data_IF_313876551117
#
_entry.id   IF_313876551117
#
_cell.length_a   1.000
_cell.length_b   1.000
_cell.length_c   1.000
_cell.angle_alpha   90.00
_cell.angle_beta   90.00
_cell.angle_gamma   90.00
#
_symmetry.space_group_name_H-M   'P 1'
#
loop_
_entity.id
_entity.type
_entity.pdbx_description
1 polymer ?
#
# COMPACT_ATOMS: atom_id res chain seq x y z
N UNK A 1 -29.29 -65.38 25.35
CA UNK A 1 -30.69 -65.18 25.08
C UNK A 1 -31.08 -63.70 24.16
N UNK A 2 -31.09 -64.17 23.25
CA UNK A 2 -31.59 -62.72 22.18
C UNK A 2 -30.84 -61.84 22.07
N UNK A 3 -30.14 -61.38 20.81
CA UNK A 3 -30.46 -60.08 20.18
C UNK A 3 -31.55 -59.50 19.54
N UNK A 4 -32.37 -58.26 18.46
CA UNK A 4 -30.67 -57.33 18.17
C UNK A 4 -31.43 -55.75 17.71
N UNK A 5 -30.35 -55.34 17.40
CA UNK A 5 -30.76 -54.33 16.12
C UNK A 5 -31.46 -52.78 16.32
N UNK A 6 -31.48 -51.95 16.37
CA UNK A 6 -30.39 -51.31 14.70
C UNK A 6 -30.65 -49.73 14.63
N UNK A 7 -29.58 -48.90 14.38
CA UNK A 7 -29.20 -47.92 13.40
C UNK A 7 -30.08 -46.38 13.94
N UNK A 8 -29.82 -44.90 13.81
CA UNK A 8 -29.68 -44.61 12.49
C UNK A 8 -29.30 -43.09 12.79
N UNK A 9 -28.75 -42.25 11.57
CA UNK A 9 -27.77 -41.18 12.13
C UNK A 9 -28.73 -40.10 11.57
N UNK A 10 -27.63 -38.97 13.01
CA UNK A 10 -28.65 -37.74 12.61
C UNK A 10 -28.04 -36.83 11.57
N UNK A 11 -28.26 -36.10 10.51
CA UNK A 11 -28.13 -35.33 9.42
C UNK A 11 -28.06 -33.89 10.29
N UNK A 12 -27.22 -33.01 9.53
CA UNK A 12 -27.11 -31.65 10.02
C UNK A 12 -27.96 -30.84 8.75
N UNK A 13 -29.18 -30.07 9.84
CA UNK A 13 -29.69 -29.15 8.61
C UNK A 13 -29.89 -27.61 9.92
N UNK A 14 -28.90 -26.92 9.83
CA UNK A 14 -28.97 -25.48 10.55
C UNK A 14 -29.29 -24.62 9.14
N UNK A 15 -30.39 -24.23 9.11
CA UNK A 15 -31.62 -23.48 8.05
C UNK A 15 -30.95 -22.05 8.47
N UNK A 16 -30.45 -21.84 7.20
CA UNK A 16 -30.54 -20.22 6.92
C UNK A 16 -31.84 -19.70 6.62
N UNK A 17 -32.24 -18.90 7.29
CA UNK A 17 -33.76 -18.24 6.94
C UNK A 17 -33.74 -17.60 6.24
N UNK A 18 -34.73 -17.75 4.76
CA UNK A 18 -34.70 -16.67 3.79
C UNK A 18 -34.97 -15.44 4.17
N UNK A 19 -34.56 -14.34 3.03
CA UNK A 19 -35.34 -12.87 3.74
C UNK A 19 -36.61 -12.88 2.35
N UNK A 20 -37.19 -12.15 3.73
CA UNK A 20 -38.85 -11.96 3.07
C UNK A 20 -38.80 -11.25 1.65
N UNK A 21 -39.53 -11.13 0.81
CA UNK A 21 -39.76 -10.07 -0.34
C UNK A 21 -40.21 -9.10 0.17
N UNK A 22 -39.32 -7.89 0.07
CA UNK A 22 -39.59 -6.54 0.64
C UNK A 22 -40.50 -5.89 -0.74
N UNK A 23 -41.84 -5.45 -0.58
CA UNK A 23 -42.63 -4.68 -1.42
C UNK A 23 -41.83 -3.56 -1.68
N UNK A 24 -41.70 -3.56 -3.30
CA UNK A 24 -40.81 -2.28 -3.61
C UNK A 24 -42.96 -1.40 -3.90
N UNK A 25 -42.80 -0.60 -2.78
CA UNK A 25 -43.90 0.50 -3.16
C UNK A 25 -43.24 1.38 -4.09
N UNK A 26 -44.24 1.82 -5.63
CA UNK A 26 -43.19 2.39 -6.15
C UNK A 26 -43.71 3.91 -5.86
N UNK A 27 -42.85 4.68 -5.30
CA UNK A 27 -43.22 6.88 -5.35
C UNK A 27 -43.79 6.83 -6.95
N UNK A 28 -44.61 7.39 -6.86
CA UNK A 28 -44.94 8.64 -7.87
C UNK A 28 -44.32 9.49 -7.72
N UNK A 29 -44.02 10.00 -8.64
CA UNK A 29 -43.58 11.78 -8.92
C UNK A 29 -44.40 12.64 -9.35
N UNK A 30 -44.83 13.47 -8.71
CA UNK A 30 -45.70 14.52 -8.98
C UNK A 30 -45.03 15.56 -10.62
N UNK A 31 -45.87 15.74 -11.54
CA UNK A 31 -45.72 16.58 -12.43
C UNK A 31 -45.84 17.83 -12.05
N UNK A 32 -44.96 18.72 -11.47
CA UNK A 32 -44.63 20.01 -11.87
C UNK A 32 -43.01 20.53 -11.21
N UNK A 33 -41.84 20.55 -11.23
CA UNK A 33 -40.62 20.98 -11.40
C UNK A 33 -40.40 22.53 -11.92
N UNK A 34 -41.25 23.62 -11.32
CA UNK A 34 -40.67 24.99 -11.77
C UNK A 34 -39.11 24.99 -11.84
N UNK A 35 -38.52 25.92 -12.71
CA UNK A 35 -37.55 26.05 -13.37
C UNK A 35 -36.60 27.23 -12.44
N UNK A 36 -35.71 26.34 -12.25
CA UNK A 36 -34.54 27.48 -11.14
C UNK A 36 -34.17 28.61 -11.75
N UNK A 37 -33.98 29.45 -11.09
CA UNK A 37 -33.99 31.01 -11.40
C UNK A 37 -32.54 31.12 -12.11
N UNK A 38 -32.12 31.53 -12.86
CA UNK A 38 -30.63 31.85 -13.77
C UNK A 38 -29.63 33.22 -12.23
N UNK A 39 -28.75 32.57 -11.50
CA UNK A 39 -28.08 33.45 -10.65
C UNK A 39 -27.82 33.95 -11.15
N UNK A 40 -26.99 34.98 -11.46
CA UNK A 40 -26.20 36.13 -12.33
C UNK A 40 -25.02 35.45 -11.59
N UNK A 41 -23.77 35.09 -12.30
CA UNK A 41 -22.63 34.97 -12.02
C UNK A 41 -21.31 36.33 -11.19
N UNK A 42 -21.22 35.60 -10.47
CA UNK A 42 -20.23 35.87 -9.44
C UNK A 42 -18.77 35.89 -9.93
N UNK A 43 -17.52 36.39 -10.23
CA UNK A 43 -16.18 36.21 -10.44
C UNK A 43 -15.60 34.98 -9.65
N UNK A 44 -15.11 33.72 -10.25
CA UNK A 44 -14.79 32.52 -9.90
C UNK A 44 -12.97 33.52 -8.80
N UNK A 45 -12.76 33.00 -8.04
CA UNK A 45 -11.43 33.09 -7.65
C UNK A 45 -10.82 31.96 -8.89
N UNK A 46 -9.66 32.84 -8.96
CA UNK A 46 -8.49 32.60 -10.05
C UNK A 46 -8.20 30.60 -9.40
N UNK A 47 -7.99 29.66 -10.37
CA UNK A 47 -7.77 28.00 -10.65
C UNK A 47 -6.66 27.96 -9.41
N UNK A 48 -7.03 26.93 -8.94
CA UNK A 48 -6.17 25.99 -7.72
C UNK A 48 -4.91 25.65 -8.51
N UNK A 49 -3.75 25.97 -8.99
CA UNK A 49 -2.80 25.60 -9.43
C UNK A 49 -2.69 23.61 -9.47
N UNK A 50 -3.55 23.10 -10.35
CA UNK A 50 -2.87 21.62 -10.60
C UNK A 50 -1.79 21.46 -10.01
N UNK A 51 -1.26 20.91 -9.12
CA UNK A 51 0.55 20.81 -8.47
C UNK A 51 0.70 19.46 -9.75
N UNK A 52 0.79 19.56 -10.99
CA UNK A 52 1.60 18.37 -11.39
C UNK A 52 2.95 18.89 -11.20
N UNK A 53 3.36 17.43 -11.28
CA UNK A 53 5.05 16.83 -11.09
C UNK A 53 5.36 16.45 -12.48
N UNK A 54 6.08 17.17 -13.34
CA UNK A 54 6.20 16.78 -14.12
C UNK A 54 8.23 16.68 -14.33
N UNK A 55 8.67 15.49 -14.56
CA UNK A 55 10.27 15.49 -14.76
C UNK A 55 10.83 16.23 -15.02
N UNK A 56 11.19 17.37 -15.17
CA UNK A 56 12.07 18.44 -16.21
C UNK A 56 13.33 17.50 -16.73
N UNK A 57 13.14 17.00 -17.62
CA UNK A 57 14.17 16.38 -18.66
C UNK A 57 14.64 18.22 -19.55
N UNK A 58 15.00 18.93 -19.25
CA UNK A 58 16.08 19.79 -19.99
C UNK A 58 17.03 20.39 -19.25
N UNK A 59 18.10 20.09 -19.81
CA UNK A 59 19.42 20.45 -19.29
C UNK A 59 19.54 21.87 -20.22
N UNK A 60 19.46 23.14 -19.97
CA UNK A 60 20.16 24.35 -20.74
C UNK A 60 21.35 24.84 -20.03
N UNK A 61 21.80 24.46 -20.81
CA UNK A 61 23.60 25.25 -20.86
C UNK A 61 23.84 26.35 -20.46
N UNK A 62 24.86 26.56 -19.11
CA UNK A 62 25.23 27.75 -18.71
C UNK A 62 26.26 27.22 -18.93
N UNK A 63 28.09 27.77 -19.24
CA UNK A 63 29.05 27.74 -19.18
C UNK A 63 29.42 28.75 -17.87
N UNK A 64 30.03 28.06 -16.93
CA UNK A 64 30.84 28.53 -16.30
C UNK A 64 31.37 27.46 -15.08
N UNK A 65 32.95 27.64 -15.37
CA UNK A 65 33.91 26.38 -14.91
C UNK A 65 33.66 25.64 -13.66
N UNK A 66 33.93 24.36 -13.48
CA UNK A 66 35.01 23.69 -12.78
C UNK A 66 34.46 23.92 -11.43
N UNK A 67 33.85 22.74 -10.71
CA UNK A 67 33.90 22.12 -9.67
C UNK A 67 32.38 21.70 -9.78
N UNK A 68 31.41 20.55 -10.97
CA UNK A 68 30.82 19.82 -10.42
C UNK A 68 30.69 18.76 -9.49
N UNK A 69 30.36 18.31 -8.73
CA UNK A 69 30.18 17.35 -7.88
C UNK A 69 29.43 16.23 -8.70
N UNK A 70 29.53 14.89 -8.96
CA UNK A 70 29.00 14.20 -10.23
C UNK A 70 27.62 14.51 -10.14
N UNK A 71 26.83 14.67 -10.96
CA UNK A 71 25.10 14.84 -10.56
C UNK A 71 24.86 13.20 -9.77
N UNK A 72 24.15 13.19 -8.86
CA UNK A 72 23.83 12.58 -8.12
C UNK A 72 22.84 11.65 -8.72
N UNK A 73 22.97 10.50 -9.35
CA UNK A 73 22.08 9.81 -10.09
C UNK A 73 20.95 9.06 -9.31
N UNK A 74 19.94 9.40 -8.88
CA UNK A 74 18.92 8.78 -8.18
C UNK A 74 18.65 7.64 -8.74
N UNK A 75 19.16 7.11 -9.73
CA UNK A 75 18.39 6.04 -9.84
C UNK A 75 20.07 4.86 -10.08
N UNK A 76 19.72 3.41 -10.04
CA UNK A 76 20.82 2.88 -10.04
C UNK A 76 21.57 2.56 -11.11
N UNK A 77 22.82 1.93 -11.09
CA UNK A 77 23.55 1.27 -12.43
C UNK A 77 22.89 0.19 -12.76
N UNK A 78 23.61 0.03 -14.05
CA UNK A 78 22.76 -1.33 -14.65
C UNK A 78 23.08 -2.20 -14.14
N UNK A 79 23.94 -2.67 -13.16
CA UNK A 79 23.90 -3.45 -11.87
C UNK A 79 23.10 -3.83 -11.19
N UNK A 80 22.22 -2.89 -11.10
CA UNK A 80 21.52 -2.47 -10.04
C UNK A 80 21.77 -1.91 -8.77
N UNK A 81 22.70 -1.03 -8.46
CA UNK A 81 23.20 -0.76 -7.67
C UNK A 81 23.14 1.15 -7.56
N UNK A 82 22.75 1.71 -6.07
CA UNK A 82 22.92 2.52 -5.48
C UNK A 82 24.32 3.04 -5.44
N UNK A 83 25.22 3.19 -5.46
CA UNK A 83 26.74 3.54 -5.63
C UNK A 83 26.70 2.19 -4.67
N UNK A 84 27.63 2.02 -3.32
CA UNK A 84 28.16 0.54 -2.67
C UNK A 84 26.60 -0.51 -2.44
N UNK A 85 24.96 0.05 -2.67
CA UNK A 85 24.18 -0.95 -2.38
C UNK A 85 23.33 -1.08 -3.16
N UNK A 86 22.33 -1.77 -3.00
CA UNK A 86 21.75 -2.90 -4.07
C UNK A 86 22.56 -3.82 -4.98
N UNK A 87 21.99 -4.59 -6.07
CA UNK A 87 22.74 -5.24 -6.90
C UNK A 87 21.40 -6.75 -6.79
N UNK A 88 22.08 -7.52 -7.20
CA UNK A 88 21.39 -8.75 -7.54
C UNK A 88 22.10 -10.18 -6.98
N UNK A 89 21.36 -9.98 -5.78
CA UNK A 89 22.43 -11.49 -5.01
C UNK A 89 21.04 -12.37 -4.99
N UNK A 90 21.06 -13.06 -5.82
CA UNK A 90 20.05 -14.36 -5.61
C UNK A 90 20.80 -15.83 -6.98
N UNK A 91 20.48 -16.81 -6.15
CA UNK A 91 20.80 -17.94 -6.72
C UNK A 91 20.95 -17.39 -8.57
N UNK A 92 21.88 -18.22 -9.21
CA UNK A 92 21.95 -17.88 -10.59
C UNK A 92 20.66 -18.51 -11.64
N UNK A 93 20.32 -19.40 -10.95
CA UNK A 93 18.66 -19.65 -11.88
C UNK A 93 17.46 -18.86 -11.41
N UNK A 94 17.80 -17.41 -10.76
CA UNK A 94 16.90 -16.32 -11.32
C UNK A 94 17.40 -15.40 -11.78
N UNK A 95 18.68 -15.70 -12.59
CA UNK A 95 19.41 -14.46 -13.24
C UNK A 95 18.54 -14.32 -14.45
N UNK A 96 18.50 -14.82 -15.05
CA UNK A 96 17.59 -15.31 -16.75
C UNK A 96 16.45 -14.10 -16.54
N UNK A 97 15.37 -15.04 -15.32
CA UNK A 97 14.20 -13.99 -15.07
C UNK A 97 14.23 -12.87 -14.71
N UNK A 98 14.93 -12.38 -13.93
CA UNK A 98 15.34 -11.17 -13.85
C UNK A 98 15.52 -10.24 -14.53
N UNK A 99 16.61 -10.71 -15.77
CA UNK A 99 16.80 -9.94 -16.53
C UNK A 99 16.05 -9.94 -17.59
N UNK A 100 15.04 -11.00 -18.07
CA UNK A 100 13.75 -10.80 -18.53
C UNK A 100 12.90 -10.00 -18.01
N UNK A 101 12.90 -9.89 -16.91
CA UNK A 101 12.03 -8.76 -15.81
C UNK A 101 12.14 -7.66 -16.31
N UNK A 102 13.23 -6.98 -16.11
CA UNK A 102 14.70 -6.27 -16.26
C UNK A 102 14.44 -5.50 -17.81
N UNK A 103 14.05 -6.20 -19.05
CA UNK A 103 13.98 -6.01 -20.34
C UNK A 103 12.58 -5.33 -20.36
N UNK A 104 11.30 -6.16 -19.90
CA UNK A 104 10.29 -5.95 -20.33
C UNK A 104 9.85 -4.74 -19.10
N UNK A 105 9.75 -4.48 -18.15
CA UNK A 105 10.15 -3.39 -17.52
C UNK A 105 10.48 -1.83 -18.07
N UNK A 106 11.58 -1.90 -18.67
CA UNK A 106 11.94 -0.80 -19.48
C UNK A 106 11.33 -0.66 -20.88
N UNK A 107 10.57 -1.43 -21.13
CA UNK A 107 10.13 -1.54 -22.96
C UNK A 107 8.62 -0.86 -21.92
N UNK A 108 7.93 -1.39 -21.28
CA UNK A 108 6.76 -0.99 -20.80
C UNK A 108 6.69 0.31 -20.19
N UNK A 109 7.85 0.93 -19.87
CA UNK A 109 8.02 2.27 -18.53
C UNK A 109 8.60 3.31 -19.65
N UNK A 110 7.95 3.01 -21.07
CA UNK A 110 8.04 4.44 -21.84
C UNK A 110 7.09 3.86 -23.10
N UNK A 111 5.96 2.73 -22.84
CA UNK A 111 5.19 2.64 -23.57
C UNK A 111 3.99 3.24 -23.24
N UNK A 112 3.57 3.96 -24.38
CA UNK A 112 2.21 5.28 -23.74
C UNK A 112 0.60 4.27 -23.77
N UNK A 113 0.58 3.05 -24.52
CA UNK A 113 -0.32 2.50 -24.06
C UNK A 113 -0.34 1.95 -23.06
N UNK A 114 0.42 1.14 -22.29
CA UNK A 114 0.72 0.72 -21.02
C UNK A 114 0.52 1.58 -19.68
N UNK A 115 1.10 2.99 -20.17
CA UNK A 115 1.25 3.89 -19.02
C UNK A 115 -0.33 4.39 -19.07
N UNK A 116 -0.88 4.53 -20.32
CA UNK A 116 -2.95 4.89 -20.52
C UNK A 116 -3.59 3.91 -19.74
N UNK A 117 -3.25 2.63 -19.82
CA UNK A 117 -3.76 1.15 -19.61
C UNK A 117 -4.00 1.37 -17.61
N UNK A 118 -2.43 1.43 -17.15
CA UNK A 118 -2.10 1.38 -15.95
C UNK A 118 -2.94 2.64 -15.13
N UNK A 119 -2.68 4.01 -16.09
CA UNK A 119 -3.44 4.90 -15.09
C UNK A 119 -4.60 5.18 -15.14
N UNK A 120 -5.79 4.38 -16.29
CA UNK A 120 -7.01 4.13 -16.30
C UNK A 120 -7.08 3.46 -14.92
N UNK A 121 -6.61 2.39 -14.89
CA UNK A 121 -6.57 1.55 -13.16
C UNK A 121 -6.52 1.86 -12.47
N UNK A 122 -5.17 2.92 -12.23
CA UNK A 122 -5.31 3.36 -10.91
C UNK A 122 -5.80 4.56 -10.62
N UNK A 123 -6.95 5.68 -11.84
CA UNK A 123 -7.67 6.33 -11.30
C UNK A 123 -8.78 5.65 -10.80
N UNK A 124 -9.67 4.60 -11.81
CA UNK A 124 -11.29 3.90 -12.00
C UNK A 124 -11.11 3.13 -10.82
N UNK A 125 -9.61 2.23 -10.99
CA UNK A 125 -10.66 0.86 -9.92
C UNK A 125 -9.47 1.10 -8.06
N UNK A 126 -7.96 1.99 -7.99
CA UNK A 126 -7.36 2.05 -7.11
C UNK A 126 -8.15 3.60 -6.93
N UNK A 127 -8.57 4.04 -7.46
CA UNK A 127 -9.23 5.74 -6.46
C UNK A 127 -8.20 6.79 -6.73
N UNK A 128 -7.45 6.98 -7.58
CA UNK A 128 -6.53 7.88 -7.63
C UNK A 128 -6.48 8.70 -8.12
N UNK A 129 -6.49 10.28 -8.13
CA UNK A 129 -5.57 10.65 -7.20
C UNK A 129 -5.52 10.77 -5.65
N UNK A 130 -4.81 10.64 -4.91
CA UNK A 130 -5.21 10.55 -3.00
C UNK A 130 -5.10 12.17 -2.75
N UNK A 131 -5.95 12.06 -2.10
CA UNK A 131 -5.68 13.69 -1.67
C UNK A 131 -4.94 13.98 -0.64
N UNK A 132 -3.88 15.34 -0.72
CA UNK A 132 -2.96 16.01 0.04
C UNK A 132 -4.44 16.90 1.40
N UNK A 133 -3.88 16.06 2.48
CA UNK A 133 -5.51 16.59 3.22
C UNK A 133 -4.28 17.74 4.51
N UNK A 134 -4.61 18.89 4.40
CA UNK A 134 -4.31 19.82 5.31
C UNK A 134 -5.19 19.47 6.82
N UNK A 135 -4.07 18.82 8.11
CA UNK A 135 -4.68 18.41 9.10
C UNK A 135 -4.75 19.48 10.01
N UNK A 136 -5.93 20.17 10.51
CA UNK A 136 -5.63 21.32 10.84
C UNK A 136 -5.78 21.21 12.42
N UNK A 137 -6.21 20.24 13.12
CA UNK A 137 -6.56 20.37 14.17
C UNK A 137 -5.35 19.48 14.97
N UNK A 138 -4.11 18.65 14.19
CA UNK A 138 -3.29 18.30 14.24
C UNK A 138 -1.84 19.05 14.10
N UNK A 139 -2.02 20.30 13.04
CA UNK A 139 -1.17 21.23 13.21
C UNK A 139 -1.38 22.75 14.19
N UNK A 140 -2.69 22.59 14.89
CA UNK A 140 -3.36 23.68 16.19
C UNK A 140 -2.17 22.94 17.04
N UNK A 141 -2.22 21.60 17.15
CA UNK A 141 -1.59 20.86 18.03
C UNK A 141 -0.56 21.10 18.49
N UNK A 142 1.08 21.22 17.12
CA UNK A 142 2.16 21.56 17.23
C UNK A 142 2.11 22.97 17.27
N UNK A 143 1.42 23.84 17.19
CA UNK A 143 1.55 25.37 17.18
C UNK A 143 2.20 25.57 19.08
N UNK A 144 3.39 26.26 18.80
CA UNK A 144 4.20 26.83 20.14
C UNK A 144 3.20 27.89 20.38
N UNK A 145 3.59 28.24 22.17
CA UNK A 145 2.52 29.25 22.86
C UNK A 145 2.58 30.50 22.42
N UNK A 146 3.30 30.77 21.67
CA UNK A 146 3.61 31.84 20.92
C UNK A 146 3.12 31.92 19.39
N UNK A 147 2.10 31.06 19.20
CA UNK A 147 1.19 30.56 17.99
C UNK A 147 2.06 30.16 16.72
N UNK A 148 3.05 30.24 16.40
CA UNK A 148 3.70 30.16 15.65
C UNK A 148 4.41 28.49 15.64
N UNK A 149 4.26 27.70 14.05
CA UNK A 149 3.89 26.20 14.17
C UNK A 149 4.53 25.91 12.38
N UNK A 150 4.92 24.59 12.38
CA UNK A 150 4.36 23.70 11.45
C UNK A 150 3.27 23.51 10.70
N UNK A 151 2.54 23.38 9.24
CA UNK A 151 1.72 23.31 8.70
C UNK A 151 2.02 21.60 8.31
N UNK A 152 0.77 21.01 9.09
CA UNK A 152 1.03 19.52 8.85
C UNK A 152 -0.15 18.89 7.87
N UNK A 153 0.77 18.09 6.55
CA UNK A 153 -0.42 17.43 5.41
C UNK A 153 -0.11 16.10 5.65
N UNK A 154 -1.45 15.56 5.46
CA UNK A 154 -1.54 14.19 5.06
C UNK A 154 -1.21 13.30 3.85
N UNK A 155 -0.69 12.85 3.32
CA UNK A 155 -0.83 12.15 1.74
C UNK A 155 -1.98 10.79 2.19
N UNK A 156 -2.60 11.13 1.58
CA UNK A 156 -3.86 9.82 2.07
C UNK A 156 -4.43 8.44 1.09
N UNK A 157 -2.72 8.20 1.46
CA UNK A 157 -2.92 6.35 0.49
C UNK A 157 -3.68 5.54 1.61
N UNK A 158 -4.21 5.66 2.52
CA UNK A 158 -4.91 5.23 3.23
C UNK A 158 -6.26 4.79 2.68
N UNK A 159 -6.81 6.16 1.52
CA UNK A 159 -7.82 6.50 0.84
C UNK A 159 -8.00 4.99 -0.29
N UNK A 160 -6.76 4.34 -0.67
CA UNK A 160 -6.90 3.66 -2.15
C UNK A 160 -7.93 2.47 -1.79
N UNK A 161 -8.17 1.87 -2.47
CA UNK A 161 -8.46 0.63 -2.49
C UNK A 161 -7.92 -0.20 -1.86
N UNK A 162 -8.30 -1.19 -0.99
CA UNK A 162 -7.83 -2.49 -0.26
C UNK A 162 -7.28 -1.46 0.84
N UNK A 163 -6.97 -0.32 1.19
CA UNK A 163 -6.90 0.46 2.16
C UNK A 163 -5.08 0.84 1.96
N UNK A 164 -4.66 0.91 1.46
CA UNK A 164 -3.03 1.48 1.62
C UNK A 164 -2.15 1.47 0.49
N UNK A 165 -0.98 2.07 0.24
CA UNK A 165 -0.36 2.58 -0.78
C UNK A 165 -0.06 1.03 -1.53
N UNK A 166 0.25 -0.11 -1.18
CA UNK A 166 0.84 -1.73 -1.59
C UNK A 166 0.11 -1.89 -2.84
N UNK A 167 -1.44 -1.46 -3.14
CA UNK A 167 -2.44 -1.81 -4.13
C UNK A 167 -1.58 -0.75 -5.53
N UNK A 168 -0.81 -0.05 -5.38
CA UNK A 168 -0.65 0.70 -6.70
C UNK A 168 0.90 -0.13 -6.94
N UNK A 169 1.80 -0.92 -6.53
CA UNK A 169 2.35 -1.86 -6.69
C UNK A 169 2.65 -2.95 -7.37
N UNK A 170 0.92 -3.46 -6.72
CA UNK A 170 0.43 -4.81 -6.84
C UNK A 170 -0.31 -4.93 -8.15
N UNK A 171 -0.91 -3.26 -8.73
CA UNK A 171 -1.66 -3.46 -9.74
C UNK A 171 -0.52 -3.22 -10.95
N UNK A 172 0.67 -2.34 -11.06
CA UNK A 172 1.39 -1.88 -12.02
C UNK A 172 2.42 -3.58 -12.22
N UNK A 173 2.77 -4.24 -11.26
CA UNK A 173 3.35 -5.41 -11.21
C UNK A 173 2.36 -6.93 -11.93
N UNK A 174 1.19 -6.54 -11.44
CA UNK A 174 0.08 -8.21 -12.00
C UNK A 174 -0.24 -7.48 -13.95
N UNK A 175 -0.18 -6.47 -13.98
CA UNK A 175 -0.49 -5.63 -15.39
C UNK A 175 0.98 -6.54 -16.24
N UNK A 176 2.26 -6.04 -15.80
CA UNK A 176 3.21 -6.78 -16.35
C UNK A 176 3.27 -8.11 -16.44
N UNK A 177 2.96 -8.42 -15.59
CA UNK A 177 3.13 -10.00 -15.37
C UNK A 177 1.86 -10.86 -16.70
N UNK A 178 1.13 -10.03 -16.62
CA UNK A 178 0.00 -10.41 -18.18
C UNK A 178 0.83 -9.96 -19.44
N UNK A 179 1.57 -8.73 -19.48
CA UNK A 179 2.51 -8.64 -20.38
C UNK A 179 3.74 -9.54 -21.09
N UNK A 180 4.18 -10.39 -19.68
CA UNK A 180 4.69 -11.14 -20.23
C UNK A 180 4.22 -12.73 -20.27
N UNK A 181 3.35 -12.42 -20.53
CA UNK A 181 2.47 -13.81 -20.67
C UNK A 181 2.02 -14.99 -19.30
N UNK A 182 2.63 -14.50 -17.88
CA UNK A 182 2.40 -15.33 -16.80
C UNK A 182 1.00 -15.48 -16.33
N UNK A 183 0.62 -16.18 -15.86
CA UNK A 183 -0.63 -16.40 -15.50
C UNK A 183 -0.69 -16.85 -14.12
N UNK A 184 0.55 -17.39 -13.53
CA UNK A 184 0.61 -17.52 -12.13
C UNK A 184 1.23 -16.53 -11.20
N UNK A 185 0.96 -16.01 -10.17
CA UNK A 185 1.23 -14.41 -9.08
C UNK A 185 1.27 -15.61 -8.13
N UNK A 186 3.05 -15.27 -7.74
CA UNK A 186 2.92 -15.41 -5.85
C UNK A 186 3.22 -14.37 -5.26
N UNK A 187 3.09 -14.51 -4.24
CA UNK A 187 3.82 -13.53 -3.02
C UNK A 187 4.02 -13.67 -1.55
N UNK A 188 4.58 -13.11 -0.92
CA UNK A 188 4.53 -13.33 0.72
C UNK A 188 3.41 -12.42 1.55
N UNK A 189 3.58 -13.02 2.54
CA UNK A 189 3.03 -11.83 3.36
C UNK A 189 3.21 -11.96 5.14
N UNK A 190 3.30 -10.69 6.06
CA UNK A 190 3.50 -10.61 7.32
C UNK A 190 1.65 -10.54 7.81
N UNK A 191 1.97 -9.12 7.81
CA UNK A 191 0.54 -8.58 8.20
C UNK A 191 -0.41 -8.64 7.48
N UNK A 192 -0.55 -9.08 6.43
CA UNK A 192 -1.53 -9.14 5.18
C UNK A 192 -1.78 -8.46 4.11
N UNK A 193 -1.42 -7.31 4.75
CA UNK A 193 -2.23 -6.15 3.58
C UNK A 193 -1.66 -6.18 2.21
N UNK A 194 0.01 -6.67 1.86
CA UNK A 194 0.46 -7.24 0.21
C UNK A 194 0.02 -8.08 -0.06
N UNK A 195 -0.27 -9.28 0.58
CA UNK A 195 -0.96 -10.75 0.40
C UNK A 195 -2.64 -9.83 -0.09
N UNK A 196 -3.53 -8.97 0.52
CA UNK A 196 -4.82 -8.89 0.27
C UNK A 196 -4.70 -8.13 -1.49
N UNK A 197 -3.60 -6.96 -1.33
CA UNK A 197 -3.54 -6.30 -2.49
C UNK A 197 -2.91 -7.23 -3.50
N UNK A 198 -2.02 -8.15 -3.74
CA UNK A 198 -1.99 -9.28 -4.73
C UNK A 198 -3.23 -9.88 -5.22
N UNK A 199 -3.88 -10.58 -4.10
CA UNK A 199 -4.96 -11.21 -4.19
C UNK A 199 -6.32 -10.26 -5.03
N UNK A 200 -6.30 -9.20 -4.77
CA UNK A 200 -7.16 -8.23 -4.63
C UNK A 200 -6.76 -7.99 -6.62
N UNK A 201 -5.59 -7.85 -7.16
CA UNK A 201 -5.18 -7.60 -8.67
C UNK A 201 -5.43 -9.14 -9.72
N UNK A 202 -4.91 -10.03 -9.06
CA UNK A 202 -4.92 -11.03 -9.39
C UNK A 202 -6.96 -11.53 -9.81
N UNK A 203 -7.66 -11.33 -8.76
CA UNK A 203 -8.72 -11.66 -8.93
C UNK A 203 -9.21 -10.47 -10.00
N UNK A 204 -9.06 -9.15 -9.83
CA UNK A 204 -9.74 -8.47 -10.77
C UNK A 204 -8.71 -8.79 -12.45
N UNK A 205 -7.50 -9.27 -12.69
CA UNK A 205 -7.21 -9.73 -14.01
C UNK A 205 -6.69 -11.28 -14.59
N UNK A 206 -7.88 -12.07 -13.29
CA UNK A 206 -8.09 -13.20 -13.71
C UNK A 206 -6.55 -14.45 -13.44
N UNK A 207 -5.63 -13.68 -12.71
CA UNK A 207 -4.32 -14.86 -12.46
C UNK A 207 -4.78 -15.38 -11.67
N UNK A 208 -3.64 -16.58 -11.69
CA UNK A 208 -3.53 -17.63 -10.22
C UNK A 208 -2.92 -16.71 -9.49
N UNK A 209 -3.40 -16.58 -7.83
CA UNK A 209 -2.41 -16.23 -7.23
C UNK A 209 -2.47 -17.42 -5.90
N UNK A 210 -0.96 -17.39 -5.34
CA UNK A 210 -0.62 -18.06 -4.30
C UNK A 210 0.23 -16.77 -3.04
N UNK A 211 -0.52 -17.05 -2.13
CA UNK A 211 0.22 -16.30 -1.33
C UNK A 211 0.41 -17.05 0.06
N UNK A 212 2.06 -16.79 0.17
CA UNK A 212 2.75 -17.39 1.52
C UNK A 212 2.92 -16.60 2.73
N UNK A 213 2.24 -17.09 3.67
CA UNK A 213 2.31 -16.31 5.05
C UNK A 213 2.87 -17.43 6.16
N UNK A 214 3.62 -16.89 6.94
CA UNK A 214 4.26 -17.49 8.06
C UNK A 214 2.69 -18.26 9.24
N UNK A 215 3.09 -19.00 9.27
CA UNK A 215 1.56 -19.71 9.80
C UNK A 215 1.42 -19.26 11.70
N UNK A 216 2.28 -17.92 12.50
CA UNK A 216 1.78 -17.47 13.52
C UNK A 216 1.27 -16.31 13.01
N UNK A 217 1.72 -15.82 11.53
CA UNK A 217 0.84 -14.49 11.02
C UNK A 217 -0.37 -14.50 10.53
N UNK A 218 -0.65 -16.12 10.11
CA UNK A 218 -2.04 -16.21 9.35
C UNK A 218 -3.00 -16.38 11.00
N UNK A 219 -2.45 -17.01 12.30
CA UNK A 219 -3.33 -16.79 13.28
C UNK A 219 -4.01 -15.20 13.81
N UNK A 220 -2.75 -14.59 13.99
CA UNK A 220 -3.17 -13.38 14.39
C UNK A 220 -3.85 -12.38 13.11
N UNK A 221 -3.54 -12.91 12.09
CA UNK A 221 -3.99 -11.89 10.81
C UNK A 221 -5.45 -12.53 10.52
N UNK A 222 -6.30 -13.78 10.98
CA UNK A 222 -6.89 -14.55 10.49
C UNK A 222 -8.07 -13.85 9.32
N UNK A 223 -8.58 -12.74 9.38
CA UNK A 223 -9.58 -11.45 9.06
C UNK A 223 -8.88 -11.33 7.19
N UNK A 224 -7.37 -11.14 7.35
CA UNK A 224 -6.66 -10.65 6.41
C UNK A 224 -6.52 -11.69 5.35
N UNK A 225 -6.37 -13.33 6.02
CA UNK A 225 -6.33 -14.53 5.12
C UNK A 225 -7.92 -14.90 4.65
N UNK A 226 -8.50 -14.93 5.78
CA UNK A 226 -10.13 -14.68 4.75
C UNK A 226 -10.56 -14.06 3.57
N UNK A 227 -10.19 -12.82 3.45
CA UNK A 227 -10.19 -11.93 2.64
C UNK A 227 -9.35 -12.16 1.21
N UNK A 228 -8.21 -12.39 1.50
CA UNK A 228 -7.26 -13.56 0.53
C UNK A 228 -7.89 -14.39 -0.42
N UNK A 229 -8.30 -15.50 0.58
CA UNK A 229 -9.49 -16.96 -0.08
C UNK A 229 -10.76 -16.34 -0.51
N UNK A 230 -11.03 -15.19 0.08
CA UNK A 230 -12.64 -15.10 -0.36
C UNK A 230 -12.41 -14.05 -1.90
N UNK A 231 -11.22 -13.31 -2.49
CA UNK A 231 -10.66 -13.22 -3.70
C UNK A 231 -9.96 -14.23 -4.22
N UNK A 232 -10.36 -15.86 -3.92
CA UNK A 232 -10.26 -16.82 -5.04
C UNK A 232 -8.20 -17.28 -4.68
N UNK A 233 -7.85 -16.55 -4.10
CA UNK A 233 -6.28 -16.78 -3.29
C UNK A 233 -6.01 -18.00 -2.72
N UNK A 234 -4.80 -18.83 -3.39
CA UNK A 234 -4.48 -19.69 -2.24
C UNK A 234 -3.47 -19.72 -1.20
N UNK A 235 -3.85 -19.42 -0.18
CA UNK A 235 -3.26 -19.15 1.04
C UNK A 235 -2.14 -20.37 1.89
N UNK A 236 -1.15 -20.01 1.68
CA UNK A 236 -0.02 -21.22 2.24
C UNK A 236 0.48 -20.69 3.10
N UNK A 237 0.36 -21.44 4.64
CA UNK A 237 1.14 -21.48 5.81
C UNK A 237 2.19 -21.98 5.92
N UNK A 238 3.44 -21.43 5.79
CA UNK A 238 4.59 -21.70 6.32
C UNK A 238 5.00 -21.96 7.88
N UNK A 239 5.22 -23.30 8.21
CA UNK A 239 5.48 -23.46 9.60
C UNK A 239 7.28 -23.62 9.77
N UNK A 240 8.30 -24.03 8.58
CA UNK A 240 9.43 -23.33 8.82
C UNK A 240 9.99 -22.41 9.72
N UNK A 241 10.84 -22.64 10.61
CA UNK A 241 12.20 -21.50 10.95
C UNK A 241 11.17 -20.97 12.49
N UNK A 242 10.59 -19.57 12.21
CA UNK A 242 10.26 -18.67 13.31
C UNK A 242 8.70 -18.95 12.61
N UNK A 243 8.62 -19.46 11.44
CA UNK A 243 6.74 -18.84 10.92
C UNK A 243 6.87 -17.76 10.78
N UNK A 244 7.54 -16.83 10.72
CA UNK A 244 6.75 -15.03 9.87
C UNK A 244 7.19 -15.13 8.70
N UNK A 245 7.37 -13.55 8.53
CA UNK A 245 7.23 -13.07 7.06
C UNK A 245 8.55 -13.84 6.62
N UNK A 246 9.72 -13.23 7.25
CA UNK A 246 11.16 -13.84 6.17
C UNK A 246 11.15 -15.60 5.89
N UNK A 247 10.24 -16.62 6.60
CA UNK A 247 10.44 -17.43 6.52
C UNK A 247 9.37 -17.57 5.15
N UNK A 248 8.13 -17.22 5.02
CA UNK A 248 7.54 -17.07 3.76
C UNK A 248 8.02 -16.47 2.85
N UNK A 249 8.46 -15.30 2.95
CA UNK A 249 9.49 -14.93 1.64
C UNK A 249 10.38 -15.84 1.00
N UNK A 250 11.05 -16.86 2.22
CA UNK A 250 12.29 -17.64 1.65
C UNK A 250 11.57 -18.99 1.01
N UNK A 251 10.25 -19.02 1.42
CA UNK A 251 9.36 -20.12 0.52
C UNK A 251 8.51 -19.81 -0.39
N UNK A 252 8.40 -18.57 -0.85
CA UNK A 252 8.06 -17.38 -2.04
C UNK A 252 9.19 -18.29 -2.87
N UNK A 253 10.44 -17.36 -2.31
CA UNK A 253 11.54 -17.28 -3.79
C UNK A 253 11.82 -18.91 -4.23
N UNK A 254 11.82 -20.32 -3.33
CA UNK A 254 11.90 -21.32 -3.88
C UNK A 254 10.95 -22.01 -4.57
N UNK A 255 9.65 -21.13 -4.41
CA UNK A 255 8.86 -21.45 -5.69
C UNK A 255 8.84 -20.84 -6.43
N UNK A 256 9.05 -19.81 -6.59
CA UNK A 256 9.72 -19.02 -8.07
C UNK A 256 10.75 -19.41 -8.34
N UNK A 257 12.04 -20.10 -8.20
CA UNK A 257 12.91 -20.96 -8.61
C UNK A 257 12.29 -22.15 -9.65
N UNK A 258 11.40 -22.80 -8.30
CA UNK A 258 10.94 -23.75 -9.57
C UNK A 258 9.95 -23.76 -11.08
N UNK A 259 8.76 -22.75 -10.35
CA UNK A 259 8.09 -22.66 -11.26
C UNK A 259 8.49 -20.56 -12.35
N UNK A 260 10.04 -20.36 -12.65
CA UNK A 260 10.14 -18.91 -13.11
C UNK A 260 9.75 -19.24 -14.72
N UNK A 261 9.39 -20.12 -15.33
CA UNK A 261 8.86 -19.36 -16.50
C UNK A 261 7.33 -19.29 -17.00
N UNK A 262 6.50 -19.48 -15.63
CA UNK A 262 5.44 -19.60 -15.46
C UNK A 262 5.13 -18.58 -14.79
N UNK A 263 5.86 -18.21 -13.74
CA UNK A 263 5.28 -17.43 -12.30
C UNK A 263 5.75 -16.52 -12.54
N UNK A 264 5.31 -15.29 -11.88
CA UNK A 264 5.30 -13.76 -11.60
C UNK A 264 5.38 -14.02 -10.05
N UNK A 265 6.77 -13.06 -9.53
CA UNK A 265 6.74 -13.18 -7.94
C UNK A 265 6.36 -11.69 -7.44
N UNK A 266 5.29 -11.18 -7.21
CA UNK A 266 5.28 -10.07 -6.27
C UNK A 266 5.68 -9.21 -5.45
N UNK A 267 7.12 -9.21 -5.17
CA UNK A 267 7.71 -9.12 -4.04
C UNK A 267 6.69 -7.68 -2.94
N UNK A 268 6.85 -7.78 -1.26
CA UNK A 268 6.62 -7.02 -0.42
C UNK A 268 7.86 -6.37 0.18
N UNK A 269 7.59 -5.21 0.28
CA UNK A 269 8.91 -4.52 0.94
C UNK A 269 8.89 -4.48 2.41
N UNK A 270 8.01 -4.98 2.85
CA UNK A 270 8.37 -5.55 4.48
C UNK A 270 9.05 -6.71 4.65
N UNK A 271 10.42 -5.99 4.74
CA UNK A 271 11.38 -6.89 5.29
C UNK A 271 12.53 -6.83 6.54
N UNK A 272 13.14 -7.22 6.97
CA UNK A 272 14.25 -7.16 8.65
C UNK A 272 15.33 -6.27 8.32
N UNK A 273 15.16 -5.97 6.64
CA UNK A 273 15.74 -5.02 6.21
C UNK A 273 15.65 -3.66 5.84
N UNK A 274 16.34 -2.62 4.80
CA UNK A 274 16.07 -1.55 4.41
C UNK A 274 16.28 -2.00 2.88
N UNK A 275 15.78 -0.66 1.78
CA UNK A 275 15.60 -1.03 0.55
C UNK A 275 17.10 -0.20 0.10
N UNK A 276 17.60 -0.44 -0.59
CA UNK A 276 19.07 -0.48 -0.87
C UNK A 276 19.37 1.24 -1.52
N UNK A 277 17.90 1.91 -1.74
CA UNK A 277 18.07 3.29 -2.61
C UNK A 277 17.78 4.20 -0.93
N UNK A 278 17.01 3.34 -0.18
CA UNK A 278 17.13 3.87 1.17
C UNK A 278 18.81 4.23 1.82
N UNK A 279 19.39 3.22 2.00
CA UNK A 279 21.07 3.49 2.40
C UNK A 279 21.64 4.29 1.68
N UNK A 280 21.92 4.15 0.41
CA UNK A 280 22.06 5.16 -0.16
C UNK A 280 21.65 6.69 0.22
N UNK A 281 20.16 7.17 0.13
CA UNK A 281 20.22 8.80 0.36
C UNK A 281 20.61 8.62 2.01
N UNK A 282 20.68 7.67 2.96
CA UNK A 282 21.44 7.86 4.26
C UNK A 282 22.45 8.27 4.09
N UNK A 283 23.70 7.79 3.42
CA UNK A 283 24.85 7.79 2.83
C UNK A 283 25.44 8.80 2.27
N UNK A 284 24.25 9.33 1.23
CA UNK A 284 24.67 10.74 0.60
C UNK A 284 23.91 12.38 1.71
N UNK A 285 23.31 11.64 2.62
CA UNK A 285 22.93 12.58 3.78
C UNK A 285 21.90 13.15 3.30
N UNK A 286 21.18 12.72 2.34
CA UNK A 286 19.86 13.42 1.61
C UNK A 286 18.24 13.12 2.43
N UNK A 287 18.74 11.69 3.28
CA UNK A 287 17.52 11.44 4.21
C UNK A 287 17.88 11.04 5.24
N UNK A 288 17.30 11.48 6.41
CA UNK A 288 17.27 10.79 8.31
C UNK A 288 16.38 9.80 8.49
N UNK A 289 16.69 9.19 9.16
CA UNK A 289 16.21 7.60 9.40
C UNK A 289 16.05 7.92 11.23
N UNK A 290 15.05 8.07 11.67
CA UNK A 290 15.17 8.18 13.00
C UNK A 290 14.10 7.06 13.61
N UNK A 291 14.03 6.26 14.73
CA UNK A 291 13.90 5.35 15.25
C UNK A 291 12.03 5.83 16.69
N UNK A 292 11.23 5.30 16.62
CA UNK A 292 10.02 5.34 17.14
C UNK A 292 9.72 3.95 18.04
N UNK A 293 9.54 4.14 19.15
CA UNK A 293 8.76 3.08 20.08
C UNK A 293 7.45 2.44 19.92
N UNK A 294 7.00 1.38 20.68
CA UNK A 294 5.41 1.17 19.79
C UNK A 294 4.84 1.72 20.52
N UNK A 295 5.38 2.44 22.01
CA UNK A 295 4.48 3.35 22.93
C UNK A 295 4.22 4.81 22.57
N UNK A 296 5.21 5.39 21.37
CA UNK A 296 5.01 6.48 20.80
C UNK A 296 4.25 6.12 19.57
N UNK A 297 4.35 5.52 19.23
CA UNK A 297 3.33 5.04 17.94
C UNK A 297 1.78 4.95 18.43
N UNK A 298 1.37 4.27 19.45
CA UNK A 298 0.24 3.49 20.05
C UNK A 298 -0.32 5.21 20.82
N UNK A 299 0.51 6.40 21.08
CA UNK A 299 0.03 7.21 21.51
C UNK A 299 -0.31 8.56 20.12
N UNK A 300 0.23 8.38 19.19
CA UNK A 300 0.44 9.48 18.12
C UNK A 300 -0.76 8.71 17.18
N UNK A 301 -1.45 6.97 17.20
CA UNK A 301 -2.65 6.60 16.46
C UNK A 301 -3.65 7.10 17.15
N UNK A 302 -3.47 7.08 18.55
CA UNK A 302 -4.47 8.26 19.49
C UNK A 302 -5.08 9.01 19.30
N UNK A 303 -3.97 9.96 19.47
CA UNK A 303 -4.12 11.32 19.19
C UNK A 303 -4.23 11.78 17.78
N UNK A 304 -3.80 11.31 16.64
CA UNK A 304 -4.38 11.55 15.17
C UNK A 304 -6.14 11.05 15.17
N UNK A 305 -6.25 9.73 15.65
CA UNK A 305 -7.97 9.47 15.84
C UNK A 305 -8.82 10.31 16.41
N UNK A 306 -8.07 11.05 17.27
CA UNK A 306 -8.94 12.12 18.00
C UNK A 306 -8.98 13.58 18.01
N UNK A 307 -7.73 14.01 17.15
CA UNK A 307 -7.78 15.00 16.42
C UNK A 307 -8.47 15.49 14.76
N UNK A 308 -8.00 14.32 14.38
CA UNK A 308 -8.52 14.40 13.03
C UNK A 308 -9.73 13.41 12.72
N UNK A 309 -10.04 12.31 13.28
CA UNK A 309 -10.92 11.33 13.19
C UNK A 309 -10.75 10.43 12.35
N UNK A 310 -9.38 10.42 12.15
CA UNK A 310 -8.84 9.43 10.96
C UNK A 310 -8.07 8.25 12.01
N UNK A 311 -7.99 6.66 11.56
CA UNK A 311 -7.88 5.70 12.49
C UNK A 311 -6.59 5.45 11.23
N UNK A 312 -4.99 5.79 11.86
CA UNK A 312 -4.16 5.97 10.71
C UNK A 312 -3.28 4.63 11.11
N UNK A 313 -2.83 3.32 9.93
CA UNK A 313 -2.00 1.80 10.49
C UNK A 313 -0.89 2.36 11.59
N UNK A 314 -0.68 1.78 12.54
CA UNK A 314 0.28 1.70 13.01
C UNK A 314 2.15 2.03 12.90
N UNK A 315 1.89 1.23 11.31
CA UNK A 315 3.03 1.65 10.56
C UNK A 315 3.14 3.50 10.14
N UNK A 316 1.72 4.18 9.85
CA UNK A 316 1.59 5.28 9.20
C UNK A 316 1.53 6.09 11.12
N UNK A 317 1.65 5.46 11.89
CA UNK A 317 1.49 6.12 13.66
C UNK A 317 3.04 6.25 13.99
N UNK A 318 3.67 5.19 13.30
CA UNK A 318 5.30 5.57 13.37
C UNK A 318 5.79 6.83 13.21
N UNK A 319 5.80 6.92 11.72
CA UNK A 319 5.99 8.81 10.79
C UNK A 319 5.07 9.82 11.60
N UNK A 320 3.70 9.61 11.82
CA UNK A 320 2.74 10.43 12.97
C UNK A 320 3.82 10.91 14.43
N UNK A 321 4.31 9.89 14.94
CA UNK A 321 4.93 9.93 16.33
C UNK A 321 6.63 11.01 16.05
N UNK A 322 7.13 10.57 15.34
CA UNK A 322 7.86 11.47 15.35
C UNK A 322 7.84 12.92 14.83
N UNK A 323 6.56 13.36 14.77
CA UNK A 323 6.44 14.94 14.95
C UNK A 323 6.59 15.34 15.93
N UNK A 324 6.04 14.98 17.22
CA UNK A 324 6.69 15.17 18.51
C UNK A 324 8.05 15.79 18.37
N UNK A 325 8.91 15.22 17.82
CA UNK A 325 10.82 15.25 17.76
C UNK A 325 10.38 16.49 16.67
N UNK A 326 10.14 16.35 16.07
CA UNK A 326 10.36 17.09 14.73
C UNK A 326 9.81 18.51 14.36
N UNK A 327 8.53 18.38 14.96
CA UNK A 327 8.10 19.65 15.11
C UNK A 327 8.82 21.19 15.40
N UNK A 328 9.00 20.67 16.49
CA UNK A 328 9.64 21.67 17.39
C UNK A 328 10.54 22.45 17.08
N UNK A 329 11.72 21.79 16.15
CA UNK A 329 12.64 22.12 15.39
C UNK A 329 12.59 22.95 13.94
N UNK A 330 11.41 23.40 13.85
CA UNK A 330 11.00 23.38 12.70
C UNK A 330 10.86 25.32 12.54
N UNK A 331 11.27 26.16 11.41
CA UNK A 331 10.47 27.46 11.47
C UNK A 331 9.14 27.73 11.36
N UNK A 332 8.51 28.56 11.50
CA UNK A 332 7.34 28.89 11.36
C UNK A 332 6.88 28.77 10.19
N UNK A 333 5.51 27.82 9.66
CA UNK A 333 4.73 28.27 8.20
C UNK A 333 5.38 26.68 7.65
N UNK A 334 6.80 25.87 8.44
CA UNK A 334 7.26 25.07 7.21
C UNK A 334 5.81 23.88 6.75
N UNK A 335 5.83 23.33 5.96
CA UNK A 335 4.75 22.59 5.26
C UNK A 335 5.82 21.24 5.37
N UNK A 336 4.89 20.20 6.70
CA UNK A 336 5.24 18.86 6.68
C UNK A 336 4.42 17.75 5.94
N UNK A 337 4.78 17.13 4.96
CA UNK A 337 4.32 16.25 4.73
C UNK A 337 3.77 14.88 5.02
N UNK A 338 3.34 14.33 5.81
CA UNK A 338 3.46 12.74 5.86
C UNK A 338 2.61 12.01 5.42
N UNK A 339 3.19 10.65 4.99
CA UNK A 339 2.87 9.52 4.13
C UNK A 339 1.47 8.67 4.84
N UNK A 340 0.18 9.01 4.81
CA UNK A 340 -0.52 8.23 5.72
C UNK A 340 -0.79 6.80 4.61
N UNK A 341 0.23 5.81 5.04
CA UNK A 341 0.32 4.46 3.83
C UNK A 341 -0.85 3.67 3.95
N UNK A 342 -1.73 3.53 5.25
CA UNK A 342 -2.64 2.83 4.91
C UNK A 342 -3.56 3.11 6.05
N UNK A 343 -4.85 2.68 5.92
CA UNK A 343 -6.08 3.00 7.25
C UNK A 343 -5.43 1.83 8.51
N UNK A 344 -5.93 2.29 9.49
CA UNK A 344 -5.82 1.31 10.96
C UNK A 344 -6.99 0.33 11.26
N UNK A 345 -7.92 0.11 10.25
CA UNK A 345 -8.95 -1.15 10.41
C UNK A 345 -8.29 -2.55 11.00
N UNK A 346 -7.19 -3.16 10.28
CA UNK A 346 -6.69 -4.15 10.54
C UNK A 346 -5.87 -3.87 11.99
N UNK A 347 -5.60 -2.80 12.32
CA UNK A 347 -4.92 -2.33 13.67
C UNK A 347 -5.63 -2.21 15.13
N UNK A 348 -6.98 -2.42 14.70
CA UNK A 348 -7.55 -1.98 15.78
C UNK A 348 -7.67 -2.83 16.98
N UNK A 349 -7.61 -4.42 16.20
CA UNK A 349 -7.84 -5.66 17.40
C UNK A 349 -6.89 -5.54 18.01
N UNK A 350 -5.66 -4.97 17.67
CA UNK A 350 -4.01 -5.11 18.17
C UNK A 350 -4.08 -3.88 19.04
N UNK A 351 -4.85 -2.65 18.85
CA UNK A 351 -4.90 -1.20 19.42
C UNK A 351 -6.00 -1.50 20.84
N UNK A 352 -7.08 -2.55 20.92
CA UNK A 352 -7.90 -3.30 21.69
C UNK A 352 -7.03 -3.43 23.03
N UNK A 353 -6.42 -4.14 22.80
CA UNK A 353 -5.38 -4.79 23.90
C UNK A 353 -4.34 -3.88 24.54
N UNK A 354 -3.77 -2.65 23.69
CA UNK A 354 -3.04 -2.25 24.54
C UNK A 354 -3.32 -0.62 24.56
N UNK A 355 -4.68 -0.02 24.31
CA UNK A 355 -4.87 1.55 24.80
C UNK A 355 -5.94 0.76 25.75
N UNK A 356 -6.38 1.54 26.97
CA UNK A 356 -7.20 1.44 27.83
C UNK A 356 -8.16 3.19 27.16
N UNK A 357 -9.29 3.31 26.88
CA UNK A 357 -9.86 3.80 26.40
C UNK A 357 -10.92 4.81 27.18
#
# INVERSE_FOLDING_TARGET
MAAPATSVLGNPNLGLSKPSPSTFFGVRVPPSLERPRRFSSAPRPALAAAVSCTMTNEATAVEAAENRTPGVGLRPDPFGRFGRFGGKYVPETLMYALSELEAAFWAVSKDEDFQKELDGILKDYVGRESPLYFAERLTDHYRRPNGEGPHIYLKREDLNHTGAHKINNAVAQALLAKKLGKKRIIAETGAGQHGVATATVCARFGLECIVYMGAQDMERQALNVFRMRLLGAEVRAVHSGTATLKDATSEAIRDWVTNVETTHYILGLDYPGVGPEHSYLKDLGRAEYNSVTDQEALEAFKRVSRLEGIIPALETSHALAHLEVLCPTLPDRTKVVVCCSGRGDKDVQTAIKHLQL
#
